data_IF_282786695857
#
_entry.id   IF_282786695857
#
_cell.length_a   1.000
_cell.length_b   1.000
_cell.length_c   1.000
_cell.angle_alpha   90.00
_cell.angle_beta   90.00
_cell.angle_gamma   90.00
#
_symmetry.space_group_name_H-M   'P 1'
#
loop_
_entity.id
_entity.type
_entity.pdbx_description
1 polymer ?
#
# COMPACT_ATOMS: atom_id res chain seq x y z
N UNK A 1 9.27 -30.11 12.40
CA UNK A 1 7.46 -29.03 11.31
C UNK A 1 8.40 -28.45 10.67
N UNK A 2 8.41 -28.12 8.98
CA UNK A 2 8.62 -27.48 8.28
C UNK A 2 7.77 -26.05 8.85
N UNK A 3 8.44 -25.48 9.01
CA UNK A 3 7.87 -23.87 9.10
C UNK A 3 7.34 -23.31 7.80
N UNK A 4 6.35 -23.76 7.00
CA UNK A 4 5.79 -23.06 6.36
C UNK A 4 5.93 -21.35 6.08
N UNK A 5 6.23 -21.07 4.94
CA UNK A 5 6.23 -19.63 5.11
C UNK A 5 4.84 -19.19 5.03
N UNK A 6 4.58 -18.19 5.87
CA UNK A 6 3.63 -17.50 5.73
C UNK A 6 3.06 -16.93 4.71
N UNK A 7 1.72 -16.69 4.35
CA UNK A 7 0.91 -15.92 3.04
C UNK A 7 1.34 -14.47 2.97
N UNK A 8 1.27 -14.21 1.55
CA UNK A 8 1.80 -12.61 1.50
C UNK A 8 0.79 -12.20 1.26
N UNK A 9 0.97 -10.87 1.92
CA UNK A 9 0.02 -9.44 2.41
C UNK A 9 -0.42 -9.44 1.20
N UNK A 10 -2.17 -9.51 0.55
CA UNK A 10 -3.00 -9.79 -0.72
C UNK A 10 -3.73 -7.95 -0.81
N UNK A 11 -3.98 -7.45 -1.60
CA UNK A 11 -4.45 -6.07 -1.81
C UNK A 11 -3.85 -5.21 -2.19
N UNK A 12 -4.14 -3.80 -2.28
CA UNK A 12 -2.85 -2.46 -3.09
C UNK A 12 -2.64 -1.96 -1.59
N UNK A 13 -1.43 -1.63 -1.03
CA UNK A 13 -1.04 -1.34 0.31
C UNK A 13 0.12 0.28 -0.22
N UNK A 14 0.22 1.15 0.91
CA UNK A 14 0.81 2.39 0.74
C UNK A 14 1.68 2.18 1.88
N UNK A 15 2.26 3.04 1.36
CA UNK A 15 3.41 3.89 2.95
C UNK A 15 4.03 4.99 2.87
N UNK A 16 3.56 5.28 3.67
CA UNK A 16 3.48 6.88 3.78
C UNK A 16 4.38 7.64 4.34
N UNK A 17 5.48 8.78 3.87
CA UNK A 17 6.50 8.96 4.24
C UNK A 17 6.28 10.38 4.27
N UNK A 18 6.48 11.43 5.49
CA UNK A 18 6.31 12.77 5.37
C UNK A 18 7.99 13.07 4.78
N UNK A 19 7.96 13.93 3.68
CA UNK A 19 9.17 14.63 2.80
C UNK A 19 8.87 15.87 2.67
N UNK A 20 9.68 17.13 2.83
CA UNK A 20 9.80 18.22 2.33
C UNK A 20 7.95 18.70 2.63
N UNK A 21 7.13 18.39 3.86
CA UNK A 21 6.24 19.28 4.16
C UNK A 21 5.04 18.01 4.09
N UNK A 22 5.18 17.25 2.68
CA UNK A 22 4.32 16.23 1.49
C UNK A 22 4.38 15.07 2.37
N UNK A 23 3.10 14.73 2.39
CA UNK A 23 2.75 13.17 2.75
C UNK A 23 2.79 12.59 1.32
N UNK A 24 3.82 11.92 0.98
CA UNK A 24 3.82 11.02 -0.05
C UNK A 24 3.48 9.60 0.09
N UNK A 25 2.69 9.16 -0.66
CA UNK A 25 1.88 7.83 -0.86
C UNK A 25 3.02 6.95 -1.59
N UNK A 26 3.82 6.02 -0.89
CA UNK A 26 4.79 4.99 -1.78
C UNK A 26 3.93 4.35 -2.16
N UNK A 27 3.58 3.05 -3.20
CA UNK A 27 2.92 1.98 -3.54
C UNK A 27 4.12 0.65 -2.70
N UNK A 28 3.31 -0.24 -2.34
CA UNK A 28 3.88 -0.83 -1.79
C UNK A 28 4.32 -2.45 -2.42
N UNK A 29 5.05 -2.97 -2.47
CA UNK A 29 5.15 -4.47 -3.43
C UNK A 29 5.64 -5.45 -1.67
N UNK A 30 5.10 -6.25 -2.09
CA UNK A 30 5.45 -7.44 -0.45
C UNK A 30 6.61 -8.49 -1.19
N UNK A 31 7.80 -8.72 -0.44
CA UNK A 31 8.72 -9.47 -0.90
C UNK A 31 9.51 -10.09 0.05
N UNK A 32 9.88 -11.43 0.61
CA UNK A 32 9.64 -12.47 1.37
C UNK A 32 11.05 -12.07 1.52
N UNK A 33 11.83 -11.40 3.06
CA UNK A 33 13.23 -11.51 3.47
C UNK A 33 13.56 -12.69 4.38
N UNK A 34 14.48 -13.55 3.61
CA UNK A 34 14.68 -14.60 4.82
C UNK A 34 15.55 -14.41 5.68
N UNK A 35 16.05 -13.30 5.56
CA UNK A 35 17.07 -12.50 7.29
C UNK A 35 16.34 -12.28 8.21
N UNK A 36 14.87 -11.61 8.29
CA UNK A 36 14.15 -11.07 8.80
C UNK A 36 12.80 -12.12 9.19
N UNK A 37 13.34 -13.63 8.30
CA UNK A 37 11.86 -14.16 8.18
C UNK A 37 10.70 -13.82 8.04
N UNK A 38 10.15 -12.70 7.48
CA UNK A 38 9.12 -12.24 7.15
C UNK A 38 8.40 -11.61 6.19
N UNK A 39 7.82 -10.98 5.93
CA UNK A 39 7.21 -10.08 3.96
C UNK A 39 7.85 -9.01 4.71
N UNK A 40 8.14 -8.50 3.78
CA UNK A 40 8.91 -6.76 3.83
C UNK A 40 7.78 -5.90 2.80
N UNK A 41 7.29 -4.60 3.47
CA UNK A 41 6.78 -3.79 2.54
C UNK A 41 7.97 -2.92 1.83
N UNK A 42 8.28 -3.49 0.39
CA UNK A 42 9.27 -2.39 -0.25
C UNK A 42 8.78 -1.14 -1.36
N UNK A 43 9.06 0.26 -1.37
CA UNK A 43 8.87 0.66 -2.44
C UNK A 43 9.61 1.89 -2.52
N UNK A 44 9.61 2.66 -3.83
CA UNK A 44 10.54 3.59 -3.79
C UNK A 44 9.97 5.26 -3.12
N UNK A 45 11.46 5.35 -2.50
CA UNK A 45 11.03 6.60 -1.62
C UNK A 45 10.73 8.09 -2.62
N UNK A 46 10.40 9.23 -1.77
CA UNK A 46 10.78 10.45 -2.79
C UNK A 46 11.86 10.71 -3.05
N UNK A 47 12.54 10.32 -2.40
CA UNK A 47 14.08 10.52 -3.38
C UNK A 47 14.61 9.95 -4.40
N UNK A 48 13.59 8.82 -5.29
CA UNK A 48 13.68 7.58 -5.81
C UNK A 48 14.53 6.30 -5.34
N UNK A 49 15.19 6.58 -4.16
CA UNK A 49 15.75 5.12 -3.72
C UNK A 49 14.55 4.11 -3.21
N UNK A 50 14.83 2.58 -3.36
CA UNK A 50 14.42 1.48 -3.50
C UNK A 50 14.68 1.09 -1.74
N UNK A 51 13.63 1.36 -0.96
CA UNK A 51 13.44 0.91 0.80
C UNK A 51 12.71 -0.07 0.83
N UNK A 52 13.36 -0.97 2.03
CA UNK A 52 12.32 -1.93 2.77
C UNK A 52 12.15 -0.87 4.70
N UNK A 53 10.74 -1.00 3.79
CA UNK A 53 9.83 -0.34 5.48
C UNK A 53 9.41 -1.41 6.36
N UNK A 54 9.24 -0.65 7.63
CA UNK A 54 8.40 -1.09 8.88
C UNK A 54 7.01 -1.83 8.30
N UNK A 55 6.87 -3.10 8.29
CA UNK A 55 5.41 -3.55 7.80
C UNK A 55 4.81 -2.90 8.47
N UNK A 56 4.51 -2.64 10.10
CA UNK A 56 3.84 -2.27 10.48
C UNK A 56 3.39 -0.70 10.19
N UNK A 57 3.79 0.09 9.45
CA UNK A 57 3.27 1.13 9.29
C UNK A 57 2.74 1.38 7.26
N UNK A 58 2.79 0.06 7.28
CA UNK A 58 2.01 -0.01 6.02
C UNK A 58 0.77 -0.36 5.59
N UNK A 59 0.19 0.88 4.85
CA UNK A 59 -1.36 0.73 4.68
C UNK A 59 -2.32 0.27 3.95
N UNK A 60 -3.19 -0.67 4.02
CA UNK A 60 -4.12 -1.16 2.81
C UNK A 60 -5.13 -0.31 2.58
N UNK A 61 -4.94 -0.44 0.95
CA UNK A 61 -6.27 0.30 0.47
C UNK A 61 -6.99 -0.18 0.67
N UNK A 62 -8.31 0.41 1.21
CA UNK A 62 -9.33 -0.36 1.27
C UNK A 62 -10.26 -0.22 -0.06
N UNK A 63 -10.93 -1.21 -0.78
CA UNK A 63 -11.37 -0.94 -2.16
C UNK A 63 -12.94 -0.05 -1.65
N UNK A 64 -12.58 1.31 -1.66
CA UNK A 64 -13.57 1.92 -1.51
C UNK A 64 -14.85 1.90 -2.88
N UNK A 65 -15.73 1.32 -3.00
CA UNK A 65 -16.97 1.55 -4.08
C UNK A 65 -16.89 2.87 -4.78
N UNK A 66 -15.79 2.91 -5.29
CA UNK A 66 -15.49 4.15 -5.95
C UNK A 66 -16.21 4.07 -7.26
N UNK A 67 -16.85 2.84 -7.69
CA UNK A 67 -18.24 2.92 -8.59
C UNK A 67 -19.30 3.82 -8.70
N UNK A 68 -19.76 3.62 -7.23
CA UNK A 68 -21.01 4.60 -6.55
C UNK A 68 -21.01 5.92 -6.18
N UNK A 69 -20.10 6.50 -6.52
CA UNK A 69 -19.46 8.24 -6.57
C UNK A 69 -19.57 8.69 -8.52
N UNK A 70 -19.27 7.95 -9.09
CA UNK A 70 -19.60 8.24 -10.17
C UNK A 70 -21.00 8.16 -10.31
N UNK A 71 -21.75 7.40 -10.56
CA UNK A 71 -23.63 7.47 -10.85
C UNK A 71 -24.07 8.48 -9.71
N UNK A 72 -24.07 8.70 -8.70
CA UNK A 72 -25.08 10.05 -8.42
C UNK A 72 -24.32 11.45 -8.78
N UNK A 73 -23.24 11.80 -9.70
CA UNK A 73 -23.22 12.73 -10.32
C UNK A 73 -23.63 13.17 -11.48
N UNK A 74 -24.14 11.81 -12.38
CA UNK A 74 -24.82 12.16 -13.49
C UNK A 74 -26.33 12.14 -13.11
N UNK A 75 -26.55 11.76 -12.26
CA UNK A 75 -28.23 11.67 -11.91
C UNK A 75 -28.74 13.25 -11.25
N UNK A 76 -27.71 13.80 -10.76
CA UNK A 76 -27.92 14.96 -9.94
C UNK A 76 -28.34 16.31 -11.05
N UNK A 77 -27.68 15.80 -12.74
CA UNK A 77 -27.28 17.35 -13.60
C UNK A 77 -28.37 17.09 -14.42
N UNK A 78 -29.00 16.29 -14.21
CA UNK A 78 -30.61 15.99 -15.49
C UNK A 78 -31.58 15.53 -14.24
N UNK A 79 -32.29 16.42 -13.06
CA UNK A 79 -32.98 16.76 -13.02
C UNK A 79 -33.81 18.20 -12.65
#
# INVERSE_FOLDING_TARGET
MKKTRPRRPHGRWVYYILYDGILWPCPVRWEWESGFGGWLPFYYSPTFEFVAGDPRKAYRIARSNVRNVRESHYDNEYV
#
